data_IF_070291571137
#
_entry.id   IF_070291571137
#
_cell.length_a   1.000
_cell.length_b   1.000
_cell.length_c   1.000
_cell.angle_alpha   90.00
_cell.angle_beta   90.00
_cell.angle_gamma   90.00
#
_symmetry.space_group_name_H-M   'P 1'
#
loop_
_entity.id
_entity.type
_entity.pdbx_description
1 polymer ?
#
# COMPACT_ATOMS: atom_id res chain seq x y z
N UNK A 1 -5.26 14.24 -44.14
CA UNK A 1 -4.06 14.22 -44.15
C UNK A 1 -3.66 13.94 -42.85
N UNK A 2 -2.44 12.73 -42.75
CA UNK A 2 -2.71 11.39 -41.88
C UNK A 2 -0.66 12.12 -41.33
N UNK A 3 -0.97 11.95 -40.20
CA UNK A 3 0.63 12.19 -39.82
C UNK A 3 0.71 11.05 -39.06
N UNK A 4 1.96 10.37 -39.97
CA UNK A 4 2.07 9.08 -39.51
C UNK A 4 3.55 9.47 -38.57
N UNK A 5 3.69 9.42 -37.58
CA UNK A 5 4.88 9.49 -36.16
C UNK A 5 5.65 8.68 -36.21
N UNK A 6 6.99 8.28 -36.54
CA UNK A 6 7.77 7.01 -36.64
C UNK A 6 7.74 7.08 -34.83
N UNK A 7 7.32 6.11 -34.13
CA UNK A 7 7.82 5.64 -33.07
C UNK A 7 9.13 5.61 -33.21
N UNK A 8 9.82 6.91 -32.27
CA UNK A 8 11.81 6.68 -31.64
C UNK A 8 11.35 5.67 -30.60
N UNK A 9 12.12 4.40 -31.04
CA UNK A 9 12.06 3.10 -30.00
C UNK A 9 13.31 3.87 -28.88
N UNK A 10 12.59 3.90 -28.15
CA UNK A 10 13.10 4.57 -26.54
C UNK A 10 13.88 3.17 -26.53
N UNK A 11 15.53 3.44 -26.53
CA UNK A 11 16.12 2.29 -26.52
C UNK A 11 17.30 3.20 -25.12
N UNK A 12 16.53 3.56 -24.05
CA UNK A 12 17.26 4.16 -22.88
C UNK A 12 18.27 2.98 -22.37
N UNK A 13 19.03 3.22 -22.87
CA UNK A 13 19.90 2.19 -21.68
C UNK A 13 19.82 2.27 -20.21
N UNK A 14 18.94 1.84 -19.21
CA UNK A 14 19.06 1.46 -17.83
C UNK A 14 20.32 1.95 -17.56
N UNK A 15 21.44 2.51 -17.08
CA UNK A 15 22.62 2.55 -16.10
C UNK A 15 21.66 2.22 -15.03
N UNK A 16 22.39 0.93 -14.51
CA UNK A 16 22.47 0.80 -13.05
C UNK A 16 22.63 1.60 -12.19
N UNK A 17 21.92 2.70 -11.71
CA UNK A 17 22.57 3.33 -10.89
C UNK A 17 21.95 2.84 -9.77
N UNK A 18 23.05 2.86 -8.68
CA UNK A 18 23.09 3.15 -6.91
C UNK A 18 22.61 1.97 -6.30
N UNK A 19 22.88 1.53 -5.57
CA UNK A 19 23.17 0.43 -3.99
C UNK A 19 21.48 0.14 -4.05
N UNK A 20 21.47 -1.47 -4.98
CA UNK A 20 20.27 -2.28 -4.84
C UNK A 20 20.24 -2.81 -3.59
N UNK A 21 21.04 -3.74 -2.76
CA UNK A 21 20.84 -3.51 -1.34
C UNK A 21 20.17 -2.37 -0.68
N UNK A 22 20.70 -1.28 -0.53
CA UNK A 22 19.96 0.13 -0.13
C UNK A 22 18.59 -0.24 -0.50
N UNK A 23 17.96 -0.13 -1.61
CA UNK A 23 16.79 0.05 -1.96
C UNK A 23 16.10 -1.69 -1.90
N UNK A 24 16.59 -2.34 -1.82
CA UNK A 24 15.50 -3.53 -1.63
C UNK A 24 15.53 -3.20 0.25
N UNK A 25 16.05 -3.44 0.90
CA UNK A 25 16.13 -2.55 2.65
C UNK A 25 15.04 -1.47 2.75
N UNK A 26 15.00 -0.70 1.78
CA UNK A 26 13.82 0.28 1.93
C UNK A 26 12.79 -0.19 1.75
N UNK A 27 12.35 -0.81 0.20
CA UNK A 27 11.65 -1.12 -0.08
C UNK A 27 10.78 -2.43 0.89
N UNK A 28 11.95 -3.19 1.36
CA UNK A 28 11.26 -4.44 2.60
C UNK A 28 10.72 -3.44 4.06
N UNK A 29 11.28 -2.54 4.48
CA UNK A 29 10.69 -1.53 4.97
C UNK A 29 9.59 -0.77 5.24
N UNK A 30 9.13 -0.72 3.94
CA UNK A 30 7.70 0.10 3.40
C UNK A 30 6.79 -0.99 3.28
N UNK A 31 7.12 -1.81 2.75
CA UNK A 31 6.07 -2.92 2.79
C UNK A 31 5.36 -3.71 4.35
N UNK A 32 6.52 -3.46 5.17
CA UNK A 32 6.10 -4.15 6.79
C UNK A 32 5.58 -2.99 6.71
N UNK A 33 5.56 -1.70 7.10
CA UNK A 33 5.21 -0.59 7.02
C UNK A 33 3.46 -0.49 6.57
N UNK A 34 3.58 -1.10 5.91
CA UNK A 34 1.89 -0.63 5.04
C UNK A 34 1.14 -1.94 5.62
N UNK A 35 2.12 -3.07 5.88
CA UNK A 35 1.21 -3.88 6.05
C UNK A 35 0.68 -3.99 7.78
N UNK A 36 1.33 -3.04 8.55
CA UNK A 36 0.88 -2.84 9.83
C UNK A 36 0.09 -2.31 9.85
N UNK A 37 -0.13 -0.68 9.04
CA UNK A 37 -0.79 0.19 8.68
C UNK A 37 -2.11 -0.40 8.24
N UNK A 38 -2.27 -1.24 7.44
CA UNK A 38 -3.61 -2.31 6.73
C UNK A 38 -4.47 -2.85 7.67
N UNK A 39 -3.01 -3.56 8.81
CA UNK A 39 -3.67 -4.36 9.35
C UNK A 39 -4.40 -3.01 11.00
N UNK A 40 -4.85 -2.39 11.06
CA UNK A 40 -5.49 -1.24 11.33
C UNK A 40 -6.82 -0.93 11.11
N UNK A 41 -7.95 -1.30 11.71
CA UNK A 41 -9.05 -0.67 11.44
C UNK A 41 -9.34 0.75 11.17
N UNK A 42 -8.26 1.51 12.09
CA UNK A 42 -8.18 3.20 11.83
C UNK A 42 -7.80 3.10 9.86
N UNK A 43 -7.28 2.67 9.05
CA UNK A 43 -6.34 2.47 8.05
C UNK A 43 -7.99 2.59 7.26
N UNK A 44 -8.46 1.41 7.32
CA UNK A 44 -9.51 1.32 6.42
C UNK A 44 -10.69 2.02 6.60
N UNK A 45 -11.17 2.84 7.62
CA UNK A 45 -12.20 4.03 7.72
C UNK A 45 -11.35 4.71 7.20
N UNK A 46 -10.52 5.71 7.22
CA UNK A 46 -9.93 6.35 6.47
C UNK A 46 -9.88 6.45 4.88
N UNK A 47 -9.71 5.68 4.27
CA UNK A 47 -9.72 4.43 3.25
C UNK A 47 -11.69 4.67 2.50
N UNK A 48 -12.29 4.13 3.73
CA UNK A 48 -13.44 4.21 3.26
C UNK A 48 -14.36 6.07 3.15
N UNK A 49 -13.64 6.69 3.85
CA UNK A 49 -13.88 8.31 3.70
C UNK A 49 -13.37 8.51 2.28
N UNK A 50 -12.37 8.14 2.16
CA UNK A 50 -11.59 8.50 0.93
C UNK A 50 -12.05 8.50 -0.60
N UNK A 51 -13.28 7.03 -0.45
CA UNK A 51 -14.14 6.93 -1.62
C UNK A 51 -15.39 7.13 -1.33
N UNK A 52 -16.13 7.34 -0.12
CA UNK A 52 -16.88 8.29 0.14
C UNK A 52 -17.65 9.75 -1.22
N UNK A 53 -15.76 10.69 -1.13
CA UNK A 53 -15.61 11.32 -1.62
C UNK A 53 -15.82 11.71 -2.94
N UNK A 54 -15.55 10.65 -3.60
CA UNK A 54 -15.59 10.16 -4.88
C UNK A 54 -17.24 10.38 -5.56
N UNK A 55 -17.98 9.76 -4.79
CA UNK A 55 -19.75 9.92 -4.90
C UNK A 55 -19.94 8.79 -5.95
N UNK A 56 -19.30 8.09 -6.57
CA UNK A 56 -20.05 7.09 -7.54
C UNK A 56 -20.62 5.64 -6.92
N UNK A 57 -21.21 5.17 -7.42
CA UNK A 57 -21.92 4.05 -7.37
C UNK A 57 -20.74 2.93 -6.24
N UNK A 58 -19.55 2.72 -7.83
CA UNK A 58 -18.65 1.94 -7.47
C UNK A 58 -17.74 2.24 -6.09
N UNK A 59 -17.62 3.42 -5.85
CA UNK A 59 -17.16 3.87 -4.36
C UNK A 59 -17.47 3.39 -2.94
N UNK A 60 -18.43 3.81 -3.73
CA UNK A 60 -20.02 3.70 -2.42
C UNK A 60 -20.05 2.29 -2.20
N UNK A 61 -19.93 0.99 -2.41
CA UNK A 61 -19.38 -0.49 -2.76
C UNK A 61 -18.08 -0.77 -1.82
N UNK A 62 -16.93 -0.31 -2.49
CA UNK A 62 -15.81 -0.23 -1.92
C UNK A 62 -15.63 0.79 -0.74
N UNK A 63 -15.87 1.68 -0.18
CA UNK A 63 -16.47 2.29 1.22
C UNK A 63 -17.32 1.60 2.13
N UNK A 64 -17.96 0.74 2.12
CA UNK A 64 -19.12 -0.65 2.29
C UNK A 64 -17.82 -1.45 2.69
N UNK A 65 -17.12 -1.97 1.70
CA UNK A 65 -16.56 -3.07 2.12
C UNK A 65 -15.35 -2.83 3.04
N UNK A 66 -14.49 -1.38 3.13
CA UNK A 66 -13.74 -1.08 3.74
C UNK A 66 -14.34 -1.00 5.61
N UNK A 67 -15.62 -0.37 5.62
CA UNK A 67 -15.61 -0.25 6.62
C UNK A 67 -16.05 -1.36 7.42
N UNK A 68 -16.64 -2.77 6.54
CA UNK A 68 -17.17 -4.01 7.28
C UNK A 68 -15.74 -4.48 7.56
N UNK A 69 -14.58 -3.99 6.68
CA UNK A 69 -13.55 -5.16 7.12
C UNK A 69 -12.90 -4.00 8.34
N UNK A 70 -12.85 -3.14 8.73
CA UNK A 70 -12.24 -2.37 10.21
C UNK A 70 -13.41 -3.44 11.26
N UNK A 71 -14.68 -3.44 11.34
CA UNK A 71 -15.70 -3.68 11.83
C UNK A 71 -14.90 -5.23 12.14
N UNK A 72 -14.27 -6.08 11.29
CA UNK A 72 -13.66 -7.31 11.73
C UNK A 72 -12.95 -7.06 11.80
N UNK A 73 -11.77 -6.25 12.02
CA UNK A 73 -10.23 -6.40 12.52
C UNK A 73 -10.78 -5.46 14.20
N UNK A 74 -11.87 -4.84 14.51
CA UNK A 74 -11.94 -4.57 15.69
C UNK A 74 -12.95 -5.64 16.52
N UNK A 75 -13.20 -6.60 16.22
CA UNK A 75 -13.84 -7.80 16.74
C UNK A 75 -13.05 -8.76 17.03
N UNK A 76 -12.14 -9.64 16.19
CA UNK A 76 -10.97 -10.38 15.89
C UNK A 76 -9.42 -10.13 16.36
N UNK A 77 -9.38 -8.36 16.09
CA UNK A 77 -8.24 -8.07 16.80
C UNK A 77 -7.50 -8.40 15.53
N UNK A 78 -5.85 -8.20 15.88
CA UNK A 78 -4.53 -8.83 15.06
C UNK A 78 -4.18 -9.30 16.29
N UNK A 79 -3.56 -10.56 16.65
CA UNK A 79 -3.21 -12.00 17.33
C UNK A 79 -1.97 -10.45 18.42
N UNK A 80 -2.14 -10.35 19.44
CA UNK A 80 -0.87 -9.54 20.00
C UNK A 80 0.50 -10.21 19.82
N UNK A 81 0.41 -11.49 19.58
CA UNK A 81 2.11 -12.29 19.04
C UNK A 81 2.36 -11.20 17.75
N UNK A 82 1.35 -11.15 17.09
CA UNK A 82 1.95 -10.53 15.57
C UNK A 82 2.51 -9.08 15.66
N UNK A 83 1.58 -8.62 16.30
CA UNK A 83 2.01 -7.50 17.06
C UNK A 83 3.43 -7.11 17.32
N UNK A 84 3.77 -8.34 18.09
CA UNK A 84 4.85 -7.68 18.86
C UNK A 84 6.03 -7.69 17.85
N UNK A 85 5.75 -9.09 16.99
CA UNK A 85 7.14 -9.68 16.13
C UNK A 85 7.14 -8.66 15.11
N UNK A 86 6.36 -7.95 14.58
CA UNK A 86 6.20 -6.78 13.30
C UNK A 86 7.03 -6.11 14.04
N UNK A 87 7.13 -5.42 15.56
CA UNK A 87 7.17 -4.19 15.74
C UNK A 87 9.18 -4.51 16.06
N UNK A 88 9.18 -5.26 16.17
CA UNK A 88 11.17 -6.01 16.53
C UNK A 88 11.63 -5.77 15.35
N UNK A 89 10.96 -6.14 14.10
CA UNK A 89 11.39 -6.34 12.87
C UNK A 89 11.11 -5.25 11.99
N UNK A 90 10.32 -4.08 12.86
CA UNK A 90 10.40 -2.40 12.23
C UNK A 90 11.61 -1.84 12.77
N UNK A 91 11.69 -2.11 14.02
CA UNK A 91 12.84 -1.54 15.00
C UNK A 91 14.41 -1.88 14.62
N UNK A 92 14.59 -3.21 14.01
CA UNK A 92 15.55 -3.68 13.38
C UNK A 92 16.41 -3.29 11.96
N UNK A 93 14.71 -2.94 11.49
CA UNK A 93 14.99 -2.34 10.43
C UNK A 93 15.84 -0.61 9.80
N UNK A 94 15.06 -0.20 10.93
CA UNK A 94 15.62 1.31 11.05
C UNK A 94 16.81 1.87 11.26
#
# INVERSE_FOLDING_TARGET
MSRTGAGAKLTARVTPTADHAGYIARFRFRVLQDAVVEALPTYWRRRADTFDLVGTSACDEIATACRHHADLLEQDGLPSVVLAELVDELDEAA
#
